data_IF_035388046152
#
_entry.id   IF_035388046152
#
_cell.length_a   1.000
_cell.length_b   1.000
_cell.length_c   1.000
_cell.angle_alpha   90.00
_cell.angle_beta   90.00
_cell.angle_gamma   90.00
#
_symmetry.space_group_name_H-M   'P 1'
#
loop_
_entity.id
_entity.type
_entity.pdbx_description
1 polymer ?
#
# COMPACT_ATOMS: atom_id res chain seq x y z
N UNK A 1 19.42 -2.85 -30.98
CA UNK A 1 17.83 -2.95 -31.32
C UNK A 1 17.24 -3.05 -30.11
N UNK A 2 15.82 -2.66 -29.71
CA UNK A 2 15.16 -3.08 -28.82
C UNK A 2 15.17 -4.17 -27.72
N UNK A 3 15.43 -4.50 -26.54
CA UNK A 3 15.30 -5.47 -25.90
C UNK A 3 14.68 -7.03 -26.50
N UNK A 4 12.75 -6.10 -27.00
CA UNK A 4 12.01 -7.32 -27.02
C UNK A 4 12.12 -7.89 -28.53
N UNK A 5 13.30 -6.93 -29.17
CA UNK A 5 13.03 -7.95 -30.68
C UNK A 5 14.47 -8.55 -30.64
N UNK A 6 15.13 -8.48 -29.42
CA UNK A 6 16.47 -9.34 -29.51
C UNK A 6 15.91 -10.66 -29.11
N UNK A 7 15.39 -10.04 -28.18
CA UNK A 7 14.59 -11.79 -27.10
C UNK A 7 13.84 -13.16 -28.09
N UNK A 8 12.82 -12.04 -29.47
CA UNK A 8 11.56 -12.88 -30.29
C UNK A 8 12.23 -12.81 -31.47
N UNK A 9 13.35 -11.82 -32.05
CA UNK A 9 13.41 -11.93 -33.40
C UNK A 9 12.29 -11.03 -34.39
N UNK A 10 10.94 -10.57 -33.87
CA UNK A 10 9.75 -10.24 -33.98
C UNK A 10 9.51 -8.41 -34.07
N UNK A 11 9.04 -7.72 -34.14
CA UNK A 11 8.54 -6.30 -33.71
C UNK A 11 7.32 -6.97 -33.30
N UNK A 12 7.01 -5.70 -32.09
CA UNK A 12 6.11 -5.66 -31.02
C UNK A 12 4.45 -5.55 -31.59
N UNK A 13 4.37 -5.44 -32.79
CA UNK A 13 3.27 -5.10 -33.88
C UNK A 13 3.06 -6.32 -33.99
N UNK A 14 3.84 -7.55 -34.53
CA UNK A 14 3.71 -8.85 -34.51
C UNK A 14 3.24 -9.58 -34.03
N UNK A 15 3.32 -9.22 -32.14
CA UNK A 15 3.34 -10.40 -31.31
C UNK A 15 1.79 -10.74 -31.00
N UNK A 16 1.38 -10.31 -31.72
CA UNK A 16 -0.34 -11.09 -31.73
C UNK A 16 -0.44 -12.10 -32.78
N UNK A 17 0.11 -11.67 -33.52
CA UNK A 17 0.09 -12.95 -35.00
C UNK A 17 1.22 -14.01 -35.05
N UNK A 18 2.03 -13.65 -33.61
CA UNK A 18 2.72 -14.93 -33.24
C UNK A 18 2.05 -15.67 -32.34
N UNK A 19 1.37 -15.26 -31.36
CA UNK A 19 0.96 -15.78 -30.64
C UNK A 19 -0.45 -16.75 -31.10
N UNK A 20 -0.91 -16.29 -32.35
CA UNK A 20 -1.77 -16.30 -33.50
C UNK A 20 -1.22 -17.69 -34.38
N UNK A 21 -0.28 -18.45 -34.12
CA UNK A 21 0.47 -19.22 -34.77
C UNK A 21 0.88 -20.05 -33.76
N UNK A 22 1.60 -19.74 -33.21
CA UNK A 22 2.08 -20.94 -31.86
C UNK A 22 1.26 -21.21 -31.04
N UNK A 23 0.37 -20.14 -30.45
CA UNK A 23 -0.64 -20.69 -29.52
C UNK A 23 0.21 -19.73 -28.17
N UNK A 24 -0.73 -19.99 -27.30
CA UNK A 24 0.17 -20.02 -25.69
C UNK A 24 -0.70 -20.73 -24.67
N UNK A 25 0.39 -21.37 -24.26
CA UNK A 25 -0.17 -22.67 -23.58
C UNK A 25 -0.82 -22.10 -22.11
N UNK A 26 -0.57 -21.23 -21.40
CA UNK A 26 -0.93 -20.12 -20.54
C UNK A 26 -2.18 -20.10 -20.31
N UNK A 27 -2.81 -19.34 -20.96
CA UNK A 27 -4.36 -18.95 -21.75
C UNK A 27 -4.72 -20.14 -22.29
N UNK A 28 -4.56 -21.28 -22.75
CA UNK A 28 -5.04 -22.41 -23.34
C UNK A 28 -5.72 -21.92 -25.07
N UNK A 29 -4.52 -21.05 -25.31
CA UNK A 29 -4.54 -20.70 -26.97
C UNK A 29 -4.00 -21.85 -27.95
N UNK A 30 -4.84 -22.05 -28.87
CA UNK A 30 -4.20 -23.70 -29.18
C UNK A 30 -3.29 -23.06 -30.72
N UNK A 31 -2.84 -21.97 -31.71
CA UNK A 31 -2.78 -21.85 -32.56
C UNK A 31 -2.34 -22.62 -33.49
N UNK A 32 -1.55 -22.71 -34.66
CA UNK A 32 -1.58 -23.42 -35.93
C UNK A 32 -0.94 -25.17 -35.39
N UNK A 33 -1.67 -26.16 -35.30
CA UNK A 33 -1.34 -27.62 -34.44
C UNK A 33 0.09 -27.94 -35.47
N UNK A 34 1.44 -28.08 -34.67
CA UNK A 34 2.45 -28.34 -35.60
C UNK A 34 3.55 -26.89 -36.06
N UNK A 35 3.22 -25.97 -35.83
CA UNK A 35 3.58 -24.25 -35.82
C UNK A 35 4.15 -24.25 -34.73
N UNK A 36 5.95 -24.21 -34.46
CA UNK A 36 6.36 -23.47 -32.91
C UNK A 36 6.93 -21.89 -33.30
N UNK A 37 7.36 -21.88 -32.43
CA UNK A 37 8.01 -20.68 -31.96
C UNK A 37 8.82 -20.01 -33.07
N UNK A 38 9.70 -20.70 -33.43
CA UNK A 38 10.95 -21.02 -34.13
C UNK A 38 10.14 -21.14 -36.03
N UNK A 39 9.29 -21.15 -35.96
CA UNK A 39 8.89 -21.48 -37.28
C UNK A 39 7.63 -19.84 -37.48
N UNK A 40 7.19 -19.84 -36.78
CA UNK A 40 6.09 -18.64 -36.27
C UNK A 40 7.01 -17.03 -36.64
N UNK A 41 8.24 -17.29 -36.00
CA UNK A 41 9.17 -16.21 -36.24
C UNK A 41 9.47 -15.78 -37.48
N UNK A 42 10.11 -17.53 -38.19
CA UNK A 42 10.65 -16.75 -39.57
C UNK A 42 9.05 -16.76 -40.36
N UNK A 43 8.07 -17.19 -40.42
CA UNK A 43 6.91 -16.87 -41.23
C UNK A 43 6.54 -15.65 -41.27
N UNK A 44 6.71 -14.60 -39.55
CA UNK A 44 6.48 -13.27 -39.61
C UNK A 44 8.01 -11.85 -39.90
N UNK A 45 8.98 -13.13 -39.98
CA UNK A 45 10.06 -12.61 -40.96
C UNK A 45 9.37 -12.43 -42.37
N UNK A 46 9.04 -13.51 -42.70
CA UNK A 46 8.71 -13.26 -44.05
C UNK A 46 7.63 -12.75 -44.67
N UNK A 47 6.38 -12.89 -44.23
CA UNK A 47 5.44 -12.30 -44.54
C UNK A 47 4.80 -11.20 -43.73
N UNK A 48 5.44 -10.76 -42.72
CA UNK A 48 4.77 -9.46 -42.00
C UNK A 48 3.67 -9.50 -40.94
N UNK A 49 2.71 -10.20 -41.58
CA UNK A 49 1.46 -10.27 -40.52
C UNK A 49 0.79 -11.70 -40.71
N UNK A 50 0.01 -12.40 -40.54
CA UNK A 50 -0.62 -13.23 -40.56
C UNK A 50 -1.47 -13.24 -41.57
N UNK A 51 -2.18 -12.23 -41.80
CA UNK A 51 -3.35 -11.63 -43.32
C UNK A 51 -2.63 -12.40 -44.70
N UNK A 52 -1.03 -11.64 -44.59
CA UNK A 52 -0.39 -11.40 -45.46
C UNK A 52 0.01 -12.97 -46.03
N UNK A 53 0.99 -13.84 -44.63
CA UNK A 53 1.22 -15.10 -45.02
C UNK A 53 0.16 -15.88 -45.52
N UNK A 54 -1.19 -15.67 -44.98
CA UNK A 54 -2.48 -16.47 -45.36
C UNK A 54 -3.09 -16.27 -46.84
N UNK A 55 -2.56 -14.62 -47.45
CA UNK A 55 -2.66 -14.64 -48.76
C UNK A 55 -1.59 -15.01 -49.58
N UNK A 56 -0.58 -15.56 -49.17
CA UNK A 56 0.95 -16.33 -50.05
C UNK A 56 1.51 -17.21 -49.66
N UNK A 57 0.64 -18.00 -48.94
CA UNK A 57 0.86 -19.50 -48.99
C UNK A 57 1.24 -20.45 -49.98
N UNK A 58 0.96 -20.16 -51.65
CA UNK A 58 1.95 -20.28 -52.51
C UNK A 58 3.22 -20.58 -52.22
N UNK A 59 4.33 -19.52 -51.34
CA UNK A 59 5.57 -19.08 -51.10
C UNK A 59 5.71 -20.24 -50.17
N UNK A 60 5.12 -20.90 -49.20
CA UNK A 60 5.17 -21.52 -48.38
C UNK A 60 5.38 -23.54 -48.81
N UNK A 61 6.97 -23.52 -47.79
CA UNK A 61 6.94 -25.46 -48.14
C UNK A 61 5.87 -26.08 -48.13
N UNK A 62 5.73 -27.17 -49.20
CA UNK A 62 4.36 -28.03 -48.94
C UNK A 62 4.11 -28.40 -47.85
N UNK A 63 4.60 -29.01 -47.01
CA UNK A 63 4.25 -29.80 -45.55
C UNK A 63 3.82 -28.49 -44.65
N UNK A 64 4.32 -27.39 -44.54
CA UNK A 64 4.09 -26.27 -43.92
C UNK A 64 3.36 -25.75 -43.82
N UNK A 65 3.00 -25.44 -45.33
CA UNK A 65 1.60 -25.08 -46.04
C UNK A 65 0.22 -25.78 -45.96
N UNK A 66 0.43 -27.37 -45.97
CA UNK A 66 -0.98 -27.91 -45.59
C UNK A 66 -1.23 -27.69 -43.87
N UNK A 67 -0.13 -27.66 -43.00
CA UNK A 67 -0.65 -27.37 -41.72
C UNK A 67 -0.93 -26.29 -41.51
N UNK A 68 -0.42 -25.25 -42.05
CA UNK A 68 -1.29 -23.48 -41.89
C UNK A 68 -2.76 -23.81 -43.02
N UNK A 69 -2.98 -24.17 -43.80
CA UNK A 69 -4.76 -24.45 -44.37
C UNK A 69 -5.37 -25.18 -43.54
N UNK A 70 -5.17 -26.39 -43.00
CA UNK A 70 -5.49 -27.14 -42.09
C UNK A 70 -5.85 -26.73 -40.72
N UNK A 71 -5.05 -25.56 -40.09
CA UNK A 71 -5.03 -24.66 -38.69
C UNK A 71 -5.45 -23.15 -39.42
N UNK A 72 -5.64 -23.18 -40.22
CA UNK A 72 -6.29 -21.36 -40.08
C UNK A 72 -7.37 -20.77 -39.53
N UNK A 73 -8.49 -21.81 -39.47
CA UNK A 73 -9.47 -21.41 -38.24
C UNK A 73 -9.07 -21.35 -36.70
N UNK A 74 -8.01 -22.34 -37.05
CA UNK A 74 -7.61 -22.31 -35.24
C UNK A 74 -6.84 -21.05 -35.19
N UNK A 75 -5.97 -20.56 -36.34
CA UNK A 75 -4.96 -19.54 -36.06
C UNK A 75 -5.79 -17.97 -35.75
N UNK A 76 -6.65 -17.57 -36.29
CA UNK A 76 -7.69 -16.92 -37.07
C UNK A 76 -8.41 -16.68 -35.30
N UNK A 77 -9.50 -17.20 -34.49
CA UNK A 77 -9.14 -17.68 -33.77
C UNK A 77 -8.47 -17.63 -32.42
N UNK A 78 -7.29 -17.52 -32.79
CA UNK A 78 -6.45 -17.94 -31.88
C UNK A 78 -5.89 -16.10 -31.78
N UNK A 79 -5.97 -15.63 -32.80
CA UNK A 79 -5.64 -13.97 -32.86
C UNK A 79 -6.85 -13.37 -32.13
N UNK A 80 -7.98 -13.86 -32.05
CA UNK A 80 -9.03 -12.90 -31.40
C UNK A 80 -9.14 -13.12 -29.82
N UNK A 81 -8.51 -14.50 -29.66
CA UNK A 81 -8.46 -14.53 -28.32
C UNK A 81 -7.50 -14.33 -27.45
N UNK A 82 -6.11 -13.96 -28.62
CA UNK A 82 -5.37 -13.31 -27.67
C UNK A 82 -5.07 -11.71 -27.81
N UNK A 83 -6.51 -11.05 -28.85
CA UNK A 83 -6.39 -9.71 -28.77
C UNK A 83 -7.01 -9.04 -27.48
N UNK A 84 -5.78 -8.10 -27.00
CA UNK A 84 -6.59 -7.04 -26.20
C UNK A 84 -7.15 -6.31 -26.52
N UNK A 85 -8.59 -5.99 -25.88
CA UNK A 85 -9.27 -5.05 -25.88
C UNK A 85 -8.68 -3.96 -25.04
N UNK A 86 -9.29 -2.66 -25.51
CA UNK A 86 -8.50 -1.39 -24.37
C UNK A 86 -9.69 -0.27 -24.59
N UNK A 87 -10.83 -0.54 -24.74
CA UNK A 87 -12.16 0.06 -24.87
C UNK A 87 -13.33 -0.14 -23.79
N UNK A 88 -12.23 -1.10 -22.21
CA UNK A 88 -13.10 -1.34 -21.30
C UNK A 88 -13.72 0.08 -21.05
N UNK A 89 -15.05 0.20 -20.71
CA UNK A 89 -15.84 1.19 -20.05
C UNK A 89 -15.52 1.41 -18.44
N UNK A 90 -14.42 1.71 -18.10
CA UNK A 90 -14.08 1.88 -16.89
C UNK A 90 -13.42 3.20 -16.68
N UNK A 91 -13.52 3.90 -15.93
CA UNK A 91 -13.48 5.26 -15.45
C UNK A 91 -12.22 5.63 -15.00
N UNK A 92 -11.06 6.22 -14.67
CA UNK A 92 -9.69 5.94 -14.16
C UNK A 92 -10.30 7.48 -13.26
N UNK A 93 -10.18 7.95 -12.46
CA UNK A 93 -10.14 8.31 -11.25
C UNK A 93 -8.34 8.44 -10.83
N UNK A 94 -7.73 9.47 -11.76
CA UNK A 94 -6.12 9.32 -10.86
C UNK A 94 -5.90 9.75 -9.26
N UNK A 95 -7.12 10.85 -8.74
CA UNK A 95 -6.69 11.12 -7.48
C UNK A 95 -7.21 10.25 -6.51
N UNK A 96 -8.31 9.44 -6.93
CA UNK A 96 -9.05 8.11 -5.78
C UNK A 96 -7.34 7.01 -6.06
N UNK A 97 -6.86 7.17 -7.19
CA UNK A 97 -6.07 5.88 -7.21
C UNK A 97 -4.41 6.49 -6.55
N UNK A 98 -4.43 7.35 -6.04
CA UNK A 98 -2.92 8.36 -5.35
C UNK A 98 -2.69 7.53 -3.97
N UNK A 99 -1.35 6.70 -4.24
CA UNK A 99 -1.18 6.11 -2.94
C UNK A 99 -0.46 6.99 -1.40
N UNK A 100 -0.97 7.92 -1.88
CA UNK A 100 -0.18 9.41 -0.98
C UNK A 100 -0.27 8.95 0.61
N UNK A 101 -1.59 8.75 0.88
CA UNK A 101 -2.45 8.22 2.45
C UNK A 101 -2.51 6.73 2.61
N UNK A 102 -1.07 6.05 2.31
CA UNK A 102 -1.16 4.66 2.88
C UNK A 102 -1.09 4.69 4.27
N UNK A 103 -1.85 3.98 5.02
CA UNK A 103 -1.38 4.26 6.50
C UNK A 103 -0.32 2.91 6.86
N UNK A 104 0.80 3.15 7.24
CA UNK A 104 1.38 1.36 7.68
C UNK A 104 0.81 0.75 8.75
N UNK A 105 0.47 1.16 9.47
CA UNK A 105 0.32 0.29 10.81
C UNK A 105 -0.85 -0.36 10.80
N UNK A 106 -1.89 0.20 9.78
CA UNK A 106 -3.12 -0.69 9.30
C UNK A 106 -2.75 -1.87 8.01
N UNK A 107 -1.63 -1.28 7.19
CA UNK A 107 -1.50 -2.83 6.32
C UNK A 107 -0.79 -3.27 7.45
N UNK A 108 0.32 -3.24 8.30
CA UNK A 108 0.83 -4.26 9.15
C UNK A 108 0.23 -5.24 9.41
N UNK A 109 -0.80 -4.38 10.34
CA UNK A 109 -2.27 -5.02 11.27
C UNK A 109 -3.05 -6.15 9.97
N UNK A 110 -2.85 -5.69 9.09
CA UNK A 110 -3.88 -6.52 8.47
C UNK A 110 -2.58 -7.64 7.66
N UNK A 111 -1.44 -7.48 7.40
CA UNK A 111 -0.37 -8.22 7.21
C UNK A 111 -0.23 -9.66 7.94
N UNK A 112 -0.46 -9.34 9.63
CA UNK A 112 0.01 -10.16 10.52
C UNK A 112 -1.42 -10.75 10.53
N UNK A 113 -2.78 -10.13 10.32
CA UNK A 113 -4.02 -10.85 11.06
C UNK A 113 -3.70 -12.23 9.59
N UNK A 114 -3.74 -11.90 8.67
CA UNK A 114 -3.18 -12.75 7.34
C UNK A 114 -2.10 -13.59 7.56
N UNK A 115 -1.39 -13.66 8.52
CA UNK A 115 0.11 -14.74 8.72
C UNK A 115 0.91 -14.52 7.71
N UNK A 116 0.79 -13.10 6.94
CA UNK A 116 1.74 -12.96 5.93
C UNK A 116 3.16 -12.57 6.52
N UNK A 117 4.25 -13.45 7.01
CA UNK A 117 5.54 -13.45 7.73
C UNK A 117 6.09 -12.76 7.22
N UNK A 118 6.33 -13.32 5.84
CA UNK A 118 7.55 -12.78 4.63
C UNK A 118 7.63 -11.31 4.20
N UNK A 119 6.38 -11.16 3.66
CA UNK A 119 5.64 -9.40 3.39
C UNK A 119 6.08 -8.82 3.79
N UNK A 120 5.55 -9.03 5.03
CA UNK A 120 5.86 -8.28 6.66
C UNK A 120 7.28 -7.66 6.70
N UNK A 121 8.51 -8.47 6.51
CA UNK A 121 9.75 -7.85 6.03
C UNK A 121 10.34 -7.52 4.69
N UNK A 122 9.18 -8.16 4.03
CA UNK A 122 9.81 -7.42 2.88
C UNK A 122 9.04 -5.73 2.30
N UNK A 123 8.30 -5.15 3.41
CA UNK A 123 7.88 -3.87 3.79
C UNK A 123 8.88 -2.88 3.57
N UNK A 124 8.95 -1.81 3.19
CA UNK A 124 10.10 -0.35 3.08
C UNK A 124 10.18 -0.23 4.37
N UNK A 125 11.08 0.51 4.39
CA UNK A 125 11.69 0.81 6.40
C UNK A 125 10.49 1.46 6.96
N UNK A 126 10.08 2.46 6.12
CA UNK A 126 9.20 3.60 6.85
C UNK A 126 7.97 3.17 7.37
N UNK A 127 7.60 1.46 6.74
CA UNK A 127 6.31 1.00 7.00
C UNK A 127 6.75 -0.11 7.82
N UNK A 128 7.88 -0.75 8.28
CA UNK A 128 8.41 -1.35 9.27
C UNK A 128 8.66 -0.70 11.03
N UNK A 129 8.61 0.36 10.40
CA UNK A 129 8.81 1.45 11.56
C UNK A 129 7.66 1.75 11.97
N UNK A 130 6.73 1.14 12.15
CA UNK A 130 5.46 1.58 12.91
C UNK A 130 5.03 1.28 14.68
N UNK A 131 6.17 1.82 15.31
CA UNK A 131 6.17 1.94 16.66
C UNK A 131 6.69 3.38 16.74
N UNK A 132 5.97 4.02 17.13
CA UNK A 132 6.22 5.52 17.92
C UNK A 132 6.06 6.34 16.58
N UNK A 133 4.59 6.59 16.59
CA UNK A 133 3.95 7.90 16.60
C UNK A 133 3.88 8.99 18.05
N UNK A 134 5.12 8.53 18.74
CA UNK A 134 5.52 9.57 19.46
C UNK A 134 6.67 10.59 19.22
N UNK A 135 5.88 11.76 19.46
CA UNK A 135 7.27 12.63 18.88
C UNK A 135 8.68 12.12 20.26
N UNK A 136 9.49 12.25 19.76
CA UNK A 136 10.90 12.34 20.68
C UNK A 136 11.06 13.19 22.12
N UNK A 137 10.22 14.22 22.00
CA UNK A 137 10.27 15.29 22.76
C UNK A 137 8.73 15.60 23.64
N UNK A 138 8.15 14.74 23.22
CA UNK A 138 6.85 14.79 24.37
C UNK A 138 7.05 14.46 25.57
N UNK A 139 7.02 14.93 26.79
CA UNK A 139 6.71 14.99 28.08
C UNK A 139 6.27 14.17 28.80
N UNK A 140 6.53 13.17 28.85
CA UNK A 140 5.90 12.04 29.86
C UNK A 140 4.80 12.79 30.84
N UNK A 141 3.82 12.35 30.19
CA UNK A 141 2.27 13.11 30.86
C UNK A 141 1.70 12.20 31.87
N UNK A 142 2.91 12.04 33.17
CA UNK A 142 2.08 10.83 34.29
C UNK A 142 0.76 11.33 34.84
N UNK A 143 -0.28 10.27 34.58
CA UNK A 143 -1.52 10.80 34.66
C UNK A 143 -1.69 10.93 36.55
N UNK A 144 -2.07 12.05 36.73
CA UNK A 144 -1.66 12.69 38.58
C UNK A 144 -2.97 11.88 38.83
N UNK A 145 -3.10 11.28 39.77
CA UNK A 145 -4.18 11.24 40.88
C UNK A 145 -5.01 11.80 41.97
N UNK A 146 -6.54 12.10 41.62
CA UNK A 146 -7.04 13.33 42.20
C UNK A 146 -7.17 12.74 43.72
N UNK A 147 -6.83 13.56 45.10
CA UNK A 147 -7.24 13.21 46.07
C UNK A 147 -8.28 13.72 46.36
N UNK A 148 -9.61 13.15 47.32
CA UNK A 148 -10.40 13.75 47.65
C UNK A 148 -10.27 15.13 48.71
N UNK A 149 -10.94 16.49 48.38
CA UNK A 149 -10.75 17.34 48.57
C UNK A 149 -10.37 17.13 50.97
N UNK A 150 -11.60 16.21 51.38
CA UNK A 150 -11.65 16.56 52.89
C UNK A 150 -10.27 15.56 53.19
N UNK A 151 -9.33 15.15 52.71
CA UNK A 151 -8.16 14.57 52.87
C UNK A 151 -7.15 15.38 52.71
N UNK A 152 -7.03 16.16 51.58
CA UNK A 152 -5.98 17.16 50.44
C UNK A 152 -5.99 18.17 51.64
N UNK A 153 -6.76 18.90 52.58
CA UNK A 153 -6.79 20.22 53.10
C UNK A 153 -5.06 19.95 54.34
N UNK A 154 -5.75 19.00 54.84
CA UNK A 154 -4.65 18.69 55.64
C UNK A 154 -3.14 18.48 55.50
N UNK A 155 -2.82 17.75 54.67
CA UNK A 155 -1.76 17.17 53.84
C UNK A 155 -1.45 19.02 53.49
N UNK A 156 -1.96 19.51 52.73
CA UNK A 156 -1.21 20.88 52.03
C UNK A 156 -0.94 21.50 53.21
N UNK A 157 -1.12 22.10 54.78
CA UNK A 157 -1.19 23.13 55.11
C UNK A 157 -0.56 21.96 56.34
N UNK A 158 0.46 20.73 55.98
CA UNK A 158 1.79 20.59 56.23
C UNK A 158 2.57 20.37 55.50
N UNK A 159 2.14 20.72 54.06
CA UNK A 159 3.30 20.68 53.29
C UNK A 159 4.49 22.18 53.18
N UNK A 160 5.52 21.99 52.76
CA UNK A 160 6.84 22.70 52.48
C UNK A 160 6.08 23.72 51.36
N UNK A 161 5.94 23.52 50.28
CA UNK A 161 5.78 23.84 49.64
C UNK A 161 4.14 23.62 48.61
N UNK A 162 3.46 24.52 48.26
CA UNK A 162 2.46 24.15 46.85
C UNK A 162 2.31 24.22 45.67
N UNK A 163 2.31 23.83 44.76
CA UNK A 163 2.25 24.37 43.10
C UNK A 163 0.70 24.35 43.21
N UNK A 164 0.10 25.70 43.04
CA UNK A 164 -1.26 25.87 42.44
C UNK A 164 -1.68 26.49 40.80
N UNK A 165 -2.44 25.52 40.59
CA UNK A 165 -3.01 26.18 39.00
C UNK A 165 -4.37 26.66 38.98
N UNK A 166 -4.65 27.74 38.58
CA UNK A 166 -6.55 27.99 38.75
C UNK A 166 -6.75 27.74 37.34
N UNK A 167 -8.33 27.25 37.76
CA UNK A 167 -9.31 26.67 36.83
C UNK A 167 -10.31 27.44 36.98
N UNK A 168 -11.27 27.18 36.19
CA UNK A 168 -12.76 27.86 36.22
C UNK A 168 -13.50 27.07 37.70
N UNK A 169 -13.48 27.92 37.97
CA UNK A 169 -14.62 27.76 39.66
C UNK A 169 -13.84 27.52 40.84
N UNK A 170 -12.26 27.13 40.54
CA UNK A 170 -11.44 26.76 41.69
C UNK A 170 -9.97 26.41 41.03
N UNK A 171 -9.09 25.82 41.88
CA UNK A 171 -7.61 25.84 41.97
C UNK A 171 -7.73 24.02 41.98
N UNK A 172 -6.76 23.95 40.80
CA UNK A 172 -5.60 22.28 40.99
C UNK A 172 -4.94 22.78 42.28
N UNK A 173 -4.44 21.97 43.32
CA UNK A 173 -2.96 21.92 44.57
C UNK A 173 -2.47 20.85 44.79
N UNK A 174 -1.22 20.66 44.50
CA UNK A 174 -0.31 19.65 44.31
C UNK A 174 0.80 20.03 45.50
N UNK A 175 1.23 19.03 46.46
CA UNK A 175 2.39 19.03 47.14
C UNK A 175 3.21 18.24 46.83
N UNK A 176 3.04 17.43 45.74
CA UNK A 176 4.09 16.20 44.82
C UNK A 176 3.59 15.95 43.90
N UNK A 177 4.38 15.56 43.54
CA UNK A 177 4.49 14.85 41.78
C UNK A 177 3.53 13.63 41.57
N UNK A 178 2.45 13.51 41.24
CA UNK A 178 1.92 12.44 40.57
C UNK A 178 0.30 12.87 42.21
N UNK A 179 0.31 13.75 42.70
CA UNK A 179 -1.09 13.90 43.43
C UNK A 179 -1.48 15.57 43.55
N UNK A 180 -2.58 15.69 42.98
CA UNK A 180 -3.56 16.62 42.63
C UNK A 180 -4.66 16.82 43.43
N UNK A 181 -5.29 17.69 43.98
CA UNK A 181 -6.73 17.76 44.76
C UNK A 181 -6.90 19.11 43.94
N UNK A 182 -8.50 19.18 43.57
CA UNK A 182 -9.60 20.51 43.07
C UNK A 182 -10.03 20.89 44.65
N UNK A 183 -10.06 22.46 44.43
CA UNK A 183 -10.22 22.93 45.69
C UNK A 183 -11.66 24.19 45.12
N UNK A 184 -12.17 23.82 45.58
CA UNK A 184 -12.72 25.64 45.33
C UNK A 184 -12.35 26.56 45.48
N UNK A 185 -12.43 28.01 45.19
CA UNK A 185 -12.10 29.15 45.75
C UNK A 185 -12.19 29.44 47.02
N UNK A 186 -13.52 29.11 47.98
CA UNK A 186 -13.45 29.29 49.17
C UNK A 186 -12.71 28.49 50.32
N UNK A 187 -12.47 26.87 49.56
CA UNK A 187 -11.47 26.15 50.52
C UNK A 187 -10.17 26.55 50.01
N UNK A 188 -9.65 27.02 49.09
CA UNK A 188 -7.88 27.55 48.70
C UNK A 188 -7.96 28.81 49.49
N UNK A 189 -8.75 29.36 50.07
CA UNK A 189 -8.39 30.78 50.78
C UNK A 189 -7.76 30.34 52.26
N UNK A 190 -8.59 29.10 52.98
CA UNK A 190 -8.05 28.03 54.05
C UNK A 190 -6.39 27.82 53.44
N UNK A 191 -6.13 27.60 53.12
CA UNK A 191 -4.73 26.77 52.49
C UNK A 191 -3.53 27.92 51.72
N UNK A 192 -3.69 28.12 50.74
CA UNK A 192 -2.78 29.31 50.15
C UNK A 192 -2.16 29.93 50.86
N UNK A 193 -2.86 30.88 51.66
CA UNK A 193 -1.92 31.90 52.03
C UNK A 193 -0.77 31.28 53.28
N UNK A 194 -1.44 29.74 54.40
CA UNK A 194 -0.49 29.33 54.68
C UNK A 194 0.41 28.73 54.75
N UNK A 195 1.50 28.57 52.87
CA UNK A 195 1.89 27.98 52.75
C UNK A 195 2.28 28.44 51.38
N UNK A 196 3.60 28.50 51.61
CA UNK A 196 4.44 29.00 50.35
C UNK A 196 4.17 28.24 49.03
N UNK A 197 4.07 29.51 48.04
CA UNK A 197 3.90 28.79 46.11
C UNK A 197 4.62 28.62 45.94
N UNK A 198 4.90 27.44 45.07
CA UNK A 198 6.23 27.81 44.17
C UNK A 198 5.40 27.85 42.96
N UNK A 199 5.53 28.72 42.02
CA UNK A 199 5.06 29.08 40.58
C UNK A 199 6.01 28.01 39.50
N UNK A 200 5.05 27.52 38.66
CA UNK A 200 5.96 26.85 37.28
C UNK A 200 5.96 28.00 36.14
N UNK A 201 6.92 28.76 36.38
CA UNK A 201 6.98 29.53 35.41
C UNK A 201 6.86 28.73 34.22
N UNK A 202 5.85 29.17 33.32
CA UNK A 202 6.27 27.97 31.69
C UNK A 202 7.39 28.73 30.79
#
# INVERSE_FOLDING_TARGET
MPAFEQRYGIRIGQFLDFKSLKGDASDNIPGVPGVGEKTAVKLLQQFDTLDNLYDNLWQVKDTLRRKLEQGKDSAYMSRELARLYTDAPVTLDRAAMAMDNCDPAAVRAMLQRLEFRSLLRQLPPQMQAAESTQPPDAPVVQHATELPAHQAKALFLMAKELLVWPVEGGVWVSHERGKVARLSWRDAIDVIPHVPIVGHRT
#
